data_IF_416739579711
#
_entry.id   IF_416739579711
#
_cell.length_a   1.000
_cell.length_b   1.000
_cell.length_c   1.000
_cell.angle_alpha   90.00
_cell.angle_beta   90.00
_cell.angle_gamma   90.00
#
_symmetry.space_group_name_H-M   'P 1'
#
loop_
_entity.id
_entity.type
_entity.pdbx_description
1 polymer ?
#
# COMPACT_ATOMS: atom_id res chain seq x y z
N UNK A 1 7.79 7.83 -0.55
CA UNK A 1 6.29 8.15 -1.55
C UNK A 1 5.65 7.77 -2.88
N UNK A 2 6.18 8.63 -3.45
CA UNK A 2 6.10 8.80 -5.02
C UNK A 2 6.27 7.38 -5.69
N UNK A 3 7.61 6.25 -5.17
CA UNK A 3 7.50 4.97 -5.57
C UNK A 3 6.30 3.85 -4.91
N UNK A 4 5.49 4.40 -4.28
CA UNK A 4 4.64 3.57 -3.54
C UNK A 4 2.87 4.45 -4.65
N UNK A 5 3.53 5.46 -4.42
CA UNK A 5 1.92 6.08 -5.56
C UNK A 5 2.22 5.35 -6.90
N UNK A 6 2.99 5.63 -7.72
CA UNK A 6 3.20 5.00 -9.04
C UNK A 6 3.01 3.31 -8.94
N UNK A 7 3.62 2.37 -7.62
CA UNK A 7 3.09 1.29 -7.48
C UNK A 7 1.73 1.31 -7.72
N UNK A 8 0.84 2.04 -7.06
CA UNK A 8 -0.40 2.27 -7.28
C UNK A 8 -1.23 2.59 -8.34
N UNK A 9 -0.59 3.39 -9.41
CA UNK A 9 -1.38 3.38 -10.68
C UNK A 9 -1.38 2.48 -11.33
N UNK A 10 -0.45 1.68 -11.15
CA UNK A 10 -0.16 0.42 -12.24
C UNK A 10 -0.18 -1.02 -11.15
N UNK A 11 -0.56 -1.15 -10.10
CA UNK A 11 -1.44 -2.13 -9.56
C UNK A 11 -3.27 -1.88 -9.73
N UNK A 12 -3.29 -0.73 -9.77
CA UNK A 12 -5.14 -0.52 -10.13
C UNK A 12 -5.22 -0.50 -11.46
N UNK A 13 -4.31 -0.51 -12.23
CA UNK A 13 -4.47 -0.39 -14.02
C UNK A 13 -4.97 -1.73 -14.19
N UNK A 14 -5.97 -1.31 -15.11
CA UNK A 14 -6.84 -2.34 -16.13
C UNK A 14 -5.81 -3.49 -16.57
N UNK A 15 -4.48 -3.70 -16.28
CA UNK A 15 -3.55 -4.35 -16.76
C UNK A 15 -3.56 -5.48 -15.26
N UNK A 16 -3.53 -5.27 -14.43
CA UNK A 16 -3.21 -5.82 -13.23
C UNK A 16 -4.76 -5.85 -12.29
N UNK A 17 -5.21 -5.49 -11.71
CA UNK A 17 -6.28 -5.95 -10.18
C UNK A 17 -7.34 -5.40 -10.44
N UNK A 18 -7.27 -4.05 -11.26
CA UNK A 18 -8.61 -3.33 -11.18
C UNK A 18 -10.15 -3.58 -11.57
N UNK A 19 -10.14 -4.64 -12.69
CA UNK A 19 -11.45 -5.22 -13.27
C UNK A 19 -11.47 -5.76 -11.66
N UNK A 20 -11.41 -7.01 -11.37
CA UNK A 20 -11.29 -7.95 -9.67
C UNK A 20 -11.89 -6.70 -8.77
N UNK A 21 -10.49 -5.64 -8.99
CA UNK A 21 -11.29 -4.64 -7.62
C UNK A 21 -12.44 -4.04 -7.46
N UNK A 22 -13.04 -3.89 -9.02
CA UNK A 22 -13.95 -2.94 -9.06
C UNK A 22 -15.46 -3.85 -9.10
N UNK A 23 -15.16 -5.34 -9.50
CA UNK A 23 -16.04 -6.13 -9.27
C UNK A 23 -16.01 -6.48 -7.72
N UNK A 24 -15.28 -6.76 -6.68
CA UNK A 24 -15.68 -7.27 -5.70
C UNK A 24 -16.11 -5.75 -4.93
N UNK A 25 -15.53 -4.50 -5.35
CA UNK A 25 -16.42 -3.08 -4.27
C UNK A 25 -17.40 -3.22 -5.31
N UNK A 26 -18.17 -3.73 -5.92
CA UNK A 26 -19.68 -3.74 -6.80
C UNK A 26 -19.98 -2.36 -7.17
N UNK A 27 -18.72 -1.89 -7.82
CA UNK A 27 -19.12 -0.22 -7.83
C UNK A 27 -19.34 0.18 -9.37
N UNK A 28 -20.21 0.52 -9.58
CA UNK A 28 -20.99 0.83 -10.64
C UNK A 28 -19.97 2.07 -11.35
N UNK A 29 -19.60 1.49 -12.52
CA UNK A 29 -18.15 2.40 -13.47
C UNK A 29 -19.04 3.15 -14.13
N UNK A 30 -20.34 3.20 -14.75
CA UNK A 30 -21.03 3.69 -15.40
C UNK A 30 -22.09 5.07 -14.84
N UNK A 31 -21.72 5.33 -13.27
CA UNK A 31 -23.00 6.22 -12.63
C UNK A 31 -21.93 7.59 -12.77
N UNK A 32 -22.71 8.66 -12.58
CA UNK A 32 -22.46 10.08 -13.15
C UNK A 32 -21.62 10.32 -12.49
N UNK A 33 -21.23 9.96 -10.94
CA UNK A 33 -20.54 10.05 -9.56
C UNK A 33 -19.23 9.25 -9.58
N UNK A 34 -18.98 8.27 -10.26
CA UNK A 34 -18.02 7.30 -10.56
C UNK A 34 -16.42 8.05 -10.59
N UNK A 35 -16.79 9.31 -10.85
CA UNK A 35 -15.39 10.17 -10.81
C UNK A 35 -15.10 10.59 -9.90
N UNK A 36 -16.44 11.30 -8.97
CA UNK A 36 -16.34 12.42 -7.99
C UNK A 36 -15.48 12.06 -6.99
N UNK A 37 -14.34 12.62 -6.54
CA UNK A 37 -13.89 12.66 -5.36
C UNK A 37 -12.21 11.18 -5.44
N UNK A 38 -11.93 11.47 -6.57
CA UNK A 38 -11.15 10.79 -7.62
C UNK A 38 -9.49 11.71 -7.02
N UNK A 39 -9.49 13.20 -7.15
CA UNK A 39 -8.71 13.51 -6.87
C UNK A 39 -8.36 13.62 -5.55
N UNK A 40 -9.45 13.63 -4.46
CA UNK A 40 -9.16 13.57 -3.00
C UNK A 40 -8.63 12.46 -2.77
N UNK A 41 -9.28 10.98 -3.23
CA UNK A 41 -8.60 10.16 -2.80
C UNK A 41 -6.64 9.53 -3.47
N UNK A 42 -6.39 10.19 -4.44
CA UNK A 42 -5.14 10.15 -5.28
C UNK A 42 -4.50 11.09 -4.62
N UNK A 43 -4.50 12.10 -4.27
CA UNK A 43 -4.31 13.28 -3.45
C UNK A 43 -3.68 12.84 -2.03
N UNK A 44 -4.87 12.54 -1.35
CA UNK A 44 -5.17 11.96 0.20
C UNK A 44 -4.18 10.62 0.83
N UNK A 45 -3.93 9.63 -0.46
CA UNK A 45 -3.29 8.18 -0.36
C UNK A 45 -1.61 8.40 -0.46
N UNK A 46 -1.12 9.90 -1.29
CA UNK A 46 0.03 10.49 -1.35
C UNK A 46 -0.08 10.68 0.06
N UNK A 47 -0.41 11.79 0.44
CA UNK A 47 0.26 12.34 2.06
C UNK A 47 -0.02 11.03 2.89
N UNK A 48 -0.67 10.03 2.94
CA UNK A 48 -0.92 8.84 3.91
C UNK A 48 0.39 7.88 3.53
N UNK A 49 0.77 7.69 2.10
CA UNK A 49 2.10 7.10 1.81
C UNK A 49 3.32 7.97 2.31
N UNK A 50 3.24 8.91 2.30
CA UNK A 50 4.13 9.84 3.12
C UNK A 50 4.27 9.52 4.31
N UNK A 51 3.09 9.83 4.92
CA UNK A 51 3.14 9.42 6.29
C UNK A 51 3.83 8.24 6.68
N UNK A 52 3.57 7.18 5.92
CA UNK A 52 3.82 5.81 5.93
C UNK A 52 5.24 5.58 6.09
N UNK A 53 5.68 6.12 4.85
CA UNK A 53 7.21 5.89 4.47
C UNK A 53 7.90 7.01 5.70
N UNK A 54 7.70 7.61 5.87
CA UNK A 54 8.49 8.61 7.55
C UNK A 54 8.32 7.34 8.55
N UNK A 55 7.07 6.66 8.77
CA UNK A 55 7.05 5.83 10.07
C UNK A 55 8.01 4.85 9.63
N UNK A 56 8.22 4.30 8.18
CA UNK A 56 9.18 3.26 8.20
C UNK A 56 10.69 4.12 8.43
N UNK A 57 10.77 5.41 8.02
CA UNK A 57 12.39 5.93 7.98
C UNK A 57 12.63 6.30 9.44
N UNK A 58 11.71 6.12 10.37
CA UNK A 58 11.87 6.33 11.90
C UNK A 58 12.56 4.52 12.71
N UNK A 59 11.66 3.94 11.97
CA UNK A 59 12.27 2.66 12.65
C UNK A 59 13.28 2.35 11.89
N UNK A 60 13.66 2.19 10.35
CA UNK A 60 15.23 2.49 10.02
C UNK A 60 16.15 2.84 10.55
N UNK A 61 15.98 4.29 11.12
CA UNK A 61 17.10 5.30 11.79
C UNK A 61 17.06 4.48 12.98
N UNK A 62 15.75 4.10 13.70
CA UNK A 62 16.31 3.62 15.49
C UNK A 62 16.80 2.48 15.50
N UNK A 63 16.82 1.54 14.35
CA UNK A 63 17.20 -0.08 14.60
C UNK A 63 18.63 0.36 13.68
N UNK A 64 19.11 1.57 13.64
CA UNK A 64 20.48 1.70 13.04
C UNK A 64 20.80 1.12 11.57
N UNK A 65 19.50 0.46 10.59
CA UNK A 65 19.53 0.00 9.75
C UNK A 65 19.72 0.68 8.17
N UNK A 66 19.65 2.15 8.59
CA UNK A 66 20.03 2.79 7.23
C UNK A 66 20.91 2.94 6.60
N UNK A 67 21.55 2.88 5.60
CA UNK A 67 22.73 2.75 4.88
C UNK A 67 22.59 0.99 5.11
N UNK A 68 21.89 0.45 5.09
CA UNK A 68 22.63 -1.42 5.80
C UNK A 68 22.07 -1.94 4.56
N UNK A 69 21.92 -1.62 3.59
CA UNK A 69 21.52 -2.23 2.21
C UNK A 69 20.05 -2.50 1.86
N UNK A 70 19.54 -3.19 0.66
CA UNK A 70 18.54 -3.46 0.34
C UNK A 70 18.08 -4.74 1.06
N UNK A 71 18.51 -5.25 1.86
CA UNK A 71 17.67 -6.74 2.31
C UNK A 71 17.42 -6.47 3.71
N UNK A 72 18.21 -5.56 4.41
CA UNK A 72 17.75 -4.64 5.62
C UNK A 72 16.11 -4.03 5.09
N UNK A 73 16.03 -3.09 4.31
CA UNK A 73 14.62 -2.95 3.82
C UNK A 73 13.44 -3.62 3.24
N UNK A 74 13.79 -4.51 2.26
CA UNK A 74 13.18 -5.65 2.46
C UNK A 74 12.40 -6.61 3.95
N UNK A 75 13.17 -6.68 4.49
CA UNK A 75 12.85 -7.40 5.94
C UNK A 75 12.12 -6.48 6.84
N UNK A 76 12.23 -5.41 6.89
CA UNK A 76 11.84 -3.98 7.45
C UNK A 76 10.09 -3.42 6.77
N UNK A 77 10.51 -3.63 5.85
CA UNK A 77 9.28 -3.41 4.63
C UNK A 77 8.14 -4.32 4.94
N UNK A 78 8.91 -5.63 4.35
CA UNK A 78 7.66 -7.04 4.46
C UNK A 78 7.41 -7.07 5.90
N UNK A 79 7.98 -6.74 7.43
CA UNK A 79 7.50 -6.72 8.66
C UNK A 79 6.02 -5.54 8.85
N UNK A 80 7.06 -4.47 8.64
CA UNK A 80 5.71 -3.62 8.15
C UNK A 80 4.31 -3.69 7.77
N UNK A 81 4.55 -4.16 6.41
CA UNK A 81 3.28 -4.38 5.23
C UNK A 81 2.42 -5.91 5.98
N UNK A 82 3.04 -6.64 6.46
CA UNK A 82 2.73 -8.01 6.81
C UNK A 82 2.12 -7.69 8.28
N UNK A 83 3.45 -7.09 9.44
CA UNK A 83 2.11 -7.48 10.73
C UNK A 83 1.53 -5.84 11.02
N UNK A 84 1.88 -5.24 10.16
CA UNK A 84 0.87 -3.85 10.67
C UNK A 84 -0.04 -3.65 9.36
N UNK A 85 0.11 -3.30 8.40
CA UNK A 85 -0.74 -3.07 7.18
C UNK A 85 -1.55 -4.52 6.92
N UNK A 86 -1.12 -5.65 6.71
CA UNK A 86 -2.17 -6.88 6.37
C UNK A 86 -2.79 -7.56 7.15
N UNK A 87 -2.56 -7.47 8.70
CA UNK A 87 -3.34 -7.31 9.79
C UNK A 87 -4.59 -7.11 10.02
N UNK A 88 -4.32 -5.51 9.76
CA UNK A 88 -4.87 -4.30 10.22
C UNK A 88 -6.42 -4.42 9.28
N UNK A 89 -5.81 -4.62 7.59
CA UNK A 89 -6.71 -4.69 6.84
C UNK A 89 -7.58 -6.14 6.78
N UNK A 90 -7.05 -7.11 7.42
CA UNK A 90 -7.53 -8.78 7.58
C UNK A 90 -8.55 -8.65 8.55
N UNK A 91 -7.95 -7.63 9.69
CA UNK A 91 -9.48 -7.72 10.87
C UNK A 91 -10.55 -6.86 10.43
N UNK A 92 -10.28 -5.96 9.41
CA UNK A 92 -11.60 -4.73 9.25
C UNK A 92 -12.68 -5.23 8.39
N UNK A 93 -11.49 -6.71 7.90
CA UNK A 93 -12.34 -7.43 6.76
C UNK A 93 -13.14 -8.74 6.98
N UNK A 94 -12.86 -9.35 7.83
CA UNK A 94 -13.28 -9.90 8.64
C UNK A 94 -14.71 -9.36 9.66
N UNK A 95 -14.53 -8.38 9.98
CA UNK A 95 -15.78 -7.85 10.30
C UNK A 95 -16.61 -7.15 9.52
N UNK A 96 -16.19 -6.59 8.34
CA UNK A 96 -17.09 -6.14 7.23
C UNK A 96 -17.95 -7.06 6.41
N UNK A 97 -17.20 -8.54 6.70
CA UNK A 97 -17.44 -10.32 5.64
C UNK A 97 -17.21 -9.92 4.39
N UNK A 98 -16.09 -9.30 4.15
CA UNK A 98 -15.52 -8.85 2.89
C UNK A 98 -15.04 -10.13 2.05
N UNK A 99 -15.34 -10.09 0.93
CA UNK A 99 -14.70 -11.39 -0.33
C UNK A 99 -12.84 -11.50 0.59
N UNK A 100 -12.44 -12.29 0.21
CA UNK A 100 -11.23 -12.84 0.62
C UNK A 100 -10.01 -12.51 -0.87
N UNK A 101 -10.51 -12.17 -2.04
CA UNK A 101 -10.39 -11.82 -2.95
C UNK A 101 -9.93 -10.15 -2.89
N UNK A 102 -10.26 -9.43 -2.48
CA UNK A 102 -10.57 -7.83 -1.95
C UNK A 102 -9.47 -7.81 -0.47
N UNK A 103 -9.08 -8.52 0.26
CA UNK A 103 -8.27 -8.96 1.01
C UNK A 103 -7.40 -8.71 0.26
N UNK A 104 -6.58 -9.64 -0.42
CA UNK A 104 -6.05 -10.07 -1.24
C UNK A 104 -4.80 -8.87 -2.35
N UNK A 105 -5.81 -8.07 -2.52
CA UNK A 105 -5.73 -7.28 -3.40
C UNK A 105 -4.96 -6.12 -2.06
N UNK A 106 -5.83 -5.56 -1.40
CA UNK A 106 -5.22 -4.56 -0.67
C UNK A 106 -4.27 -4.58 0.13
N UNK A 107 -3.75 -6.15 0.87
CA UNK A 107 -3.09 -6.04 1.66
C UNK A 107 -1.94 -6.67 1.12
N UNK A 108 -1.96 -7.51 0.02
CA UNK A 108 -0.66 -7.21 -1.12
C UNK A 108 -0.37 -6.13 -1.53
N UNK A 109 -1.03 -4.87 -2.02
CA UNK A 109 -0.88 -3.65 -2.28
C UNK A 109 0.18 -2.91 -1.14
N UNK A 110 -0.34 -3.23 -0.12
CA UNK A 110 0.12 -2.31 1.10
C UNK A 110 1.24 -3.15 1.43
N UNK A 111 1.52 -4.37 1.16
CA UNK A 111 2.65 -5.04 1.20
C UNK A 111 3.96 -4.75 0.62
N UNK A 112 3.53 -5.01 -0.60
CA UNK A 112 4.49 -4.27 -1.67
C UNK A 112 5.31 -3.04 -1.61
N UNK A 113 4.22 -2.15 -1.56
CA UNK A 113 4.23 -0.31 -1.21
C UNK A 113 5.54 -0.58 0.33
N UNK A 114 4.98 -0.77 1.27
CA UNK A 114 6.06 -0.95 2.16
C UNK A 114 7.55 -1.04 2.01
N UNK A 115 7.35 -3.28 1.24
CA UNK A 115 9.00 -3.44 0.87
C UNK A 115 9.21 -2.61 -0.21
N UNK A 116 8.70 -1.58 -0.75
CA UNK A 116 9.19 -1.21 -2.27
C UNK A 116 9.96 0.37 -1.04
N UNK A 117 8.81 0.82 -0.13
CA UNK A 117 9.65 1.95 0.59
C UNK A 117 10.24 1.98 1.57
N UNK A 118 10.77 0.41 2.07
CA UNK A 118 11.93 -0.07 3.03
C UNK A 118 13.10 0.06 2.54
N UNK A 119 13.08 -0.64 1.32
CA UNK A 119 14.42 -0.80 0.65
C UNK A 119 14.61 0.59 -0.08
N UNK A 120 14.44 1.80 -0.14
CA UNK A 120 14.64 2.67 -0.68
C UNK A 120 15.35 3.37 0.43
N UNK A 121 14.56 3.63 1.38
CA UNK A 121 14.70 4.52 2.61
C UNK A 121 16.04 3.99 3.38
N UNK A 122 16.55 2.09 3.66
CA UNK A 122 17.44 1.47 3.71
C UNK A 122 18.69 1.74 2.93
N UNK A 123 18.29 1.72 1.58
CA UNK A 123 19.32 2.30 0.35
C UNK A 123 19.81 3.70 0.52
N UNK A 124 19.04 4.46 1.16
CA UNK A 124 19.57 5.85 1.08
C UNK A 124 20.58 5.98 2.47
N UNK A 125 21.33 6.72 2.51
CA UNK A 125 22.39 7.14 3.93
C UNK A 125 21.54 8.25 4.57
#
# INVERSE_FOLDING_TARGET
AIAYWVLGSLWYSPAMFSKKWITYLKIDVNAPDAKKGMGLMFGGSLVLMFIQALAIAIIAERLHIRGAGWMSGLKLGALTGVCFCATTIGINYLYQKSPLGLFLINAGYSIVGNIIAGIIICMWE
#
